data_IF_579641643237
#
_entry.id   IF_579641643237
#
_cell.length_a   1.000
_cell.length_b   1.000
_cell.length_c   1.000
_cell.angle_alpha   90.00
_cell.angle_beta   90.00
_cell.angle_gamma   90.00
#
_symmetry.space_group_name_H-M   'P 1'
#
loop_
_entity.id
_entity.type
_entity.pdbx_description
1 polymer ?
#
# COMPACT_ATOMS: atom_id res chain seq x y z
N UNK A 1 -12.45 8.09 25.06
CA UNK A 1 -12.78 8.52 26.79
C UNK A 1 -12.53 7.26 27.78
N UNK A 2 -13.46 6.35 28.25
CA UNK A 2 -13.70 5.40 29.00
C UNK A 2 -12.62 4.76 29.47
N UNK A 3 -11.88 4.23 27.95
CA UNK A 3 -11.03 3.44 28.18
C UNK A 3 -9.59 3.80 28.51
N UNK A 4 -9.64 5.65 28.04
CA UNK A 4 -8.11 5.65 28.39
C UNK A 4 -8.65 6.32 29.67
N UNK A 5 -9.24 6.62 30.89
CA UNK A 5 -9.45 6.89 31.73
C UNK A 5 -9.28 5.85 32.54
N UNK A 6 -9.49 4.46 32.44
CA UNK A 6 -9.47 3.26 33.13
C UNK A 6 -8.15 3.46 32.91
N UNK A 7 -7.40 2.91 31.89
CA UNK A 7 -5.68 2.53 31.25
C UNK A 7 -4.60 3.32 31.52
N UNK A 8 -5.18 4.74 32.16
CA UNK A 8 -4.23 5.79 32.48
C UNK A 8 -4.86 6.82 33.32
N UNK A 9 -3.29 6.78 34.46
CA UNK A 9 -3.92 7.48 35.73
C UNK A 9 -4.18 9.36 35.59
N UNK A 10 -4.95 9.82 36.12
CA UNK A 10 -5.52 11.05 35.59
C UNK A 10 -4.58 12.25 35.61
N UNK A 11 -3.18 12.23 36.60
CA UNK A 11 -2.08 12.92 36.92
C UNK A 11 -1.21 13.09 35.37
N UNK A 12 -1.59 11.74 34.74
CA UNK A 12 -0.70 11.58 33.51
C UNK A 12 -1.51 12.65 32.09
N UNK A 13 -2.99 11.83 32.20
CA UNK A 13 -3.74 12.56 31.15
C UNK A 13 -4.07 14.33 31.47
N UNK A 14 -3.50 14.87 32.67
CA UNK A 14 -3.52 16.35 32.84
C UNK A 14 -2.30 17.16 32.24
N UNK A 15 -1.50 16.06 31.68
CA UNK A 15 -0.28 16.78 31.12
C UNK A 15 -0.15 16.50 29.87
N UNK A 16 -0.95 16.11 29.31
CA UNK A 16 -0.97 16.22 27.64
C UNK A 16 -2.31 17.35 27.35
N UNK A 17 -1.68 18.18 26.42
CA UNK A 17 -2.40 19.52 25.91
C UNK A 17 -3.30 19.01 25.11
N UNK A 18 -3.46 17.87 24.32
CA UNK A 18 -4.37 17.40 23.37
C UNK A 18 -4.14 15.91 23.28
N UNK A 19 -5.79 15.10 23.06
CA UNK A 19 -5.82 14.04 22.82
C UNK A 19 -6.11 14.30 21.44
N UNK A 20 -5.63 13.32 20.34
CA UNK A 20 -5.85 13.25 18.95
C UNK A 20 -6.44 11.83 18.89
N UNK A 21 -7.38 11.62 18.51
CA UNK A 21 -8.38 10.54 17.94
C UNK A 21 -8.08 9.91 16.47
N UNK A 22 -7.42 8.81 16.02
CA UNK A 22 -7.28 8.45 14.69
C UNK A 22 -8.67 7.80 14.39
N UNK A 23 -9.35 8.52 13.14
CA UNK A 23 -10.48 7.92 12.40
C UNK A 23 -10.19 6.18 12.31
N UNK A 24 -11.24 5.41 12.09
CA UNK A 24 -10.73 4.40 10.86
C UNK A 24 -10.10 4.40 9.68
N UNK A 25 -10.11 3.52 8.88
CA UNK A 25 -9.58 3.91 7.34
C UNK A 25 -10.58 3.95 6.62
N UNK A 26 -10.87 4.39 5.36
CA UNK A 26 -12.05 4.34 4.79
C UNK A 26 -11.41 3.76 3.47
N UNK A 27 -12.24 2.86 2.55
CA UNK A 27 -11.54 2.50 1.24
C UNK A 27 -11.09 3.43 0.10
N UNK A 28 -11.22 4.65 0.68
CA UNK A 28 -10.90 5.81 -0.32
C UNK A 28 -9.07 5.96 0.27
N UNK A 29 -8.86 6.02 1.12
CA UNK A 29 -7.90 6.37 2.39
C UNK A 29 -7.08 5.05 2.08
N UNK A 30 -7.38 3.65 1.98
CA UNK A 30 -6.67 2.76 1.78
C UNK A 30 -6.21 2.62 -0.40
N UNK A 31 -6.96 3.28 -1.01
CA UNK A 31 -6.29 3.29 -2.07
C UNK A 31 -5.25 4.69 -2.38
N UNK A 32 -5.36 5.68 -1.43
CA UNK A 32 -4.76 6.70 -1.72
C UNK A 32 -3.04 6.36 -0.94
N UNK A 33 -3.11 5.27 0.21
CA UNK A 33 -1.88 4.56 0.99
C UNK A 33 -1.29 3.40 -0.20
N UNK A 34 -2.11 2.49 -1.03
CA UNK A 34 -1.37 1.85 -1.75
C UNK A 34 -0.75 2.84 -3.00
N UNK A 35 -1.84 3.77 -3.59
CA UNK A 35 -0.62 4.92 -4.28
C UNK A 35 0.85 5.54 -3.89
N UNK A 36 0.78 5.72 -2.44
CA UNK A 36 2.11 6.42 -1.77
C UNK A 36 3.08 5.10 -1.41
N UNK A 37 2.82 3.71 -1.55
CA UNK A 37 3.60 2.74 -1.52
C UNK A 37 4.03 2.20 -2.42
N UNK A 38 3.40 2.22 -3.56
CA UNK A 38 4.16 2.01 -4.57
C UNK A 38 4.75 3.02 -5.59
N UNK A 39 4.62 4.65 -4.87
CA UNK A 39 5.27 5.41 -5.71
C UNK A 39 6.91 5.35 -4.94
N UNK A 40 7.07 4.52 -3.67
CA UNK A 40 8.40 4.15 -3.74
C UNK A 40 9.11 3.18 -4.23
N UNK A 41 8.06 2.26 -5.05
CA UNK A 41 8.43 1.29 -6.00
C UNK A 41 8.77 1.66 -7.34
N UNK A 42 7.97 2.70 -7.97
CA UNK A 42 8.14 3.53 -9.06
C UNK A 42 9.52 4.76 -9.30
N UNK A 43 10.02 5.15 -7.94
CA UNK A 43 10.86 5.84 -7.57
C UNK A 43 12.29 5.11 -8.08
N UNK A 44 11.84 3.87 -7.58
CA UNK A 44 13.35 2.72 -8.01
C UNK A 44 13.85 2.55 -9.35
N UNK A 45 12.24 2.99 -9.88
CA UNK A 45 12.35 2.31 -11.57
C UNK A 45 12.66 3.06 -12.44
N UNK A 46 12.50 4.06 -12.18
CA UNK A 46 12.85 5.34 -12.57
C UNK A 46 14.99 5.69 -12.72
N UNK A 47 15.08 4.75 -12.16
CA UNK A 47 16.61 5.26 -12.11
C UNK A 47 16.97 4.25 -13.92
N UNK A 48 16.19 3.11 -14.14
CA UNK A 48 16.01 2.32 -15.28
C UNK A 48 14.83 3.04 -16.83
N UNK A 49 14.61 4.59 -15.74
CA UNK A 49 13.89 4.68 -17.12
C UNK A 49 12.63 4.00 -17.78
N UNK A 50 12.20 3.47 -16.23
CA UNK A 50 10.59 2.63 -16.44
C UNK A 50 9.41 3.29 -15.39
N UNK A 51 8.38 3.08 -15.45
CA UNK A 51 7.45 3.82 -15.10
C UNK A 51 6.66 2.30 -14.35
N UNK A 52 5.30 2.77 -13.49
CA UNK A 52 4.57 1.44 -12.94
C UNK A 52 3.37 1.82 -12.91
N UNK A 53 2.04 1.51 -13.57
CA UNK A 53 0.92 2.22 -13.00
C UNK A 53 0.12 0.94 -12.78
N UNK A 54 -1.32 0.93 -11.45
CA UNK A 54 -2.02 0.11 -10.81
C UNK A 54 -2.89 0.09 -11.46
N UNK A 55 -4.02 -0.89 -12.11
CA UNK A 55 -5.28 -0.30 -12.53
C UNK A 55 -5.95 -0.49 -11.01
N UNK A 56 -7.38 -0.53 -11.40
CA UNK A 56 -8.13 -0.10 -10.23
C UNK A 56 -8.57 -1.74 -10.18
N UNK A 57 -8.50 -2.38 -10.70
CA UNK A 57 -9.26 -4.17 -10.50
C UNK A 57 -8.00 -4.49 -9.11
N UNK A 58 -6.52 -4.24 -10.43
CA UNK A 58 -5.41 -4.81 -8.92
C UNK A 58 -5.46 -4.19 -7.48
N UNK A 59 -6.23 -2.53 -7.67
CA UNK A 59 -6.36 -2.20 -6.18
C UNK A 59 -6.89 -2.77 -5.51
N UNK A 60 -8.16 -2.39 -6.05
CA UNK A 60 -9.78 -3.26 -5.33
C UNK A 60 -8.89 -4.79 -5.00
N UNK A 61 -8.36 -5.70 -5.26
CA UNK A 61 -7.80 -7.26 -4.96
C UNK A 61 -7.11 -6.89 -3.99
N UNK A 62 -5.80 -6.24 -4.52
CA UNK A 62 -5.07 -5.88 -3.22
C UNK A 62 -5.64 -5.40 -1.87
N UNK A 63 -6.45 -4.95 -1.74
CA UNK A 63 -7.03 -4.37 -0.50
C UNK A 63 -7.76 -5.73 -0.11
N UNK A 64 -8.56 -6.21 -0.84
CA UNK A 64 -9.62 -7.18 -0.35
C UNK A 64 -8.95 -8.38 0.22
N UNK A 65 -7.83 -8.75 -0.28
CA UNK A 65 -6.80 -9.85 -0.16
C UNK A 65 -5.86 -9.87 1.00
N UNK A 66 -5.49 -7.95 1.11
CA UNK A 66 -4.05 -7.89 1.67
C UNK A 66 -4.63 -6.87 3.30
N UNK A 67 -5.74 -6.02 3.19
CA UNK A 67 -6.20 -5.66 4.15
C UNK A 67 -6.42 -6.05 5.68
N UNK A 68 -6.24 -5.48 6.59
CA UNK A 68 -6.70 -5.68 7.69
C UNK A 68 -7.29 -4.77 8.89
N UNK A 69 -8.30 -4.37 9.12
CA UNK A 69 -8.70 -3.18 10.17
C UNK A 69 -7.68 -3.17 11.50
N UNK A 70 -7.46 -4.63 11.46
CA UNK A 70 -6.73 -4.59 13.15
C UNK A 70 -5.17 -4.36 13.25
N UNK A 71 -4.51 -4.51 11.83
CA UNK A 71 -3.09 -4.13 11.21
C UNK A 71 -3.02 -3.40 10.49
N UNK A 72 -4.17 -2.26 10.44
CA UNK A 72 -4.27 -1.54 8.83
C UNK A 72 -3.35 -1.91 8.32
N UNK A 73 -2.42 -0.82 7.46
CA UNK A 73 -2.30 -0.91 5.60
C UNK A 73 -0.67 -1.46 5.73
N UNK A 74 -0.22 -2.44 7.06
CA UNK A 74 1.22 -2.61 7.27
C UNK A 74 1.05 -4.67 6.45
N UNK A 75 -0.30 -5.02 6.40
CA UNK A 75 -0.02 -5.78 5.35
C UNK A 75 -0.15 -6.11 3.96
N UNK A 76 -0.67 -5.08 3.87
CA UNK A 76 -0.53 -4.26 2.10
C UNK A 76 0.88 -3.68 1.85
N UNK A 77 1.74 -3.00 2.55
CA UNK A 77 2.75 -2.87 2.32
C UNK A 77 3.87 -4.61 2.12
N UNK A 78 3.48 -5.19 3.08
CA UNK A 78 4.25 -6.40 2.79
C UNK A 78 4.00 -7.03 1.00
N UNK A 79 2.62 -6.92 1.28
CA UNK A 79 1.98 -7.28 0.09
C UNK A 79 2.70 -6.93 -1.29
N UNK A 80 2.45 -5.97 -0.99
CA UNK A 80 3.23 -5.10 -2.40
C UNK A 80 4.44 -5.34 -2.80
N UNK A 81 5.38 -5.51 -1.43
CA UNK A 81 6.82 -5.57 -1.67
C UNK A 81 6.86 -7.27 -2.06
N UNK A 82 6.22 -8.26 -1.69
CA UNK A 82 6.54 -9.83 -2.21
C UNK A 82 5.75 -10.08 -3.95
N UNK A 83 4.46 -9.23 -3.78
CA UNK A 83 4.13 -9.61 -5.34
C UNK A 83 3.79 -8.68 -5.68
N UNK A 84 3.86 -7.76 -5.94
CA UNK A 84 4.44 -6.53 -7.00
C UNK A 84 5.46 -6.56 -7.87
N UNK A 85 6.32 -6.49 -6.25
CA UNK A 85 8.04 -6.67 -6.96
C UNK A 85 8.82 -7.91 -7.58
N UNK A 86 8.05 -8.59 -7.32
CA UNK A 86 8.50 -9.82 -7.82
C UNK A 86 8.07 -9.75 -9.34
N UNK A 87 6.83 -9.40 -9.31
CA UNK A 87 5.80 -9.37 -10.86
C UNK A 87 6.97 -8.48 -11.79
N UNK A 88 6.92 -7.07 -11.09
CA UNK A 88 8.02 -6.22 -12.05
C UNK A 88 8.84 -6.82 -12.16
N UNK A 89 9.90 -7.39 -11.37
CA UNK A 89 11.43 -7.68 -11.45
C UNK A 89 11.45 -9.09 -12.60
N UNK A 90 10.17 -9.97 -12.13
CA UNK A 90 10.25 -10.68 -13.05
C UNK A 90 10.00 -10.60 -14.59
N UNK A 91 8.94 -9.58 -15.07
CA UNK A 91 8.80 -9.26 -16.67
C UNK A 91 10.12 -7.78 -16.60
N UNK A 92 10.84 -7.47 -16.32
CA UNK A 92 12.05 -6.79 -16.54
C UNK A 92 13.01 -7.61 -16.95
N UNK A 93 13.44 -8.99 -16.39
CA UNK A 93 14.22 -9.66 -16.39
C UNK A 93 13.90 -10.70 -18.13
N UNK A 94 12.15 -10.87 -18.09
CA UNK A 94 12.12 -11.74 -18.82
C UNK A 94 12.12 -10.63 -20.51
N UNK A 95 11.51 -9.94 -20.45
CA UNK A 95 11.79 -8.49 -21.93
C UNK A 95 11.98 -7.74 -21.65
N UNK A 96 12.81 -7.24 -20.81
CA UNK A 96 14.02 -6.09 -21.03
C UNK A 96 13.73 -5.17 -21.84
N UNK A 97 12.47 -4.23 -21.11
CA UNK A 97 11.68 -3.41 -21.47
C UNK A 97 12.20 -2.02 -22.02
N UNK A 98 12.23 -1.76 -23.19
CA UNK A 98 12.85 -0.39 -23.80
C UNK A 98 12.87 0.91 -22.29
N UNK A 99 13.44 1.70 -22.25
CA UNK A 99 13.32 3.07 -21.50
C UNK A 99 11.92 3.94 -22.27
N UNK A 100 11.38 4.58 -20.92
CA UNK A 100 9.80 5.01 -21.41
C UNK A 100 8.87 3.70 -20.93
N UNK A 101 9.10 2.84 -21.11
CA UNK A 101 8.05 1.91 -20.57
C UNK A 101 7.81 2.20 -19.60
N UNK A 102 5.90 1.77 -19.61
CA UNK A 102 5.30 1.99 -18.58
C UNK A 102 4.69 0.37 -17.86
N UNK A 103 4.71 0.05 -17.09
CA UNK A 103 4.22 -1.64 -16.82
C UNK A 103 3.08 -1.48 -16.16
N UNK A 104 1.97 -2.33 -16.31
CA UNK A 104 1.08 -2.23 -15.99
C UNK A 104 0.64 -3.29 -15.20
N UNK A 105 0.24 -2.97 -13.85
CA UNK A 105 -0.07 -4.34 -12.85
C UNK A 105 -1.61 -4.28 -12.97
N UNK A 106 -2.22 -5.31 -13.23
CA UNK A 106 -4.10 -5.71 -13.59
C UNK A 106 -4.06 -6.79 -12.75
N UNK A 107 -5.84 -6.93 -12.28
CA UNK A 107 -6.30 -8.58 -11.82
C UNK A 107 -7.01 -8.60 -12.97
N UNK A 108 -6.30 -9.72 -13.37
CA UNK A 108 -7.40 -10.72 -14.57
C UNK A 108 -8.34 -11.51 -14.53
N UNK A 109 -8.87 -11.27 -13.26
CA UNK A 109 -10.26 -12.10 -12.41
C UNK A 109 -9.30 -13.64 -11.67
N UNK A 110 -8.47 -13.85 -11.72
CA UNK A 110 -7.51 -14.80 -10.84
C UNK A 110 -6.09 -14.44 -10.30
N UNK A 111 -5.82 -13.48 -10.80
CA UNK A 111 -4.08 -13.38 -10.44
C UNK A 111 -3.64 -11.95 -10.88
N UNK A 112 -3.00 -11.86 -10.23
CA UNK A 112 -2.43 -10.53 -10.30
C UNK A 112 -0.99 -10.92 -11.37
N UNK A 113 -1.44 -9.76 -12.87
CA UNK A 113 -0.20 -9.90 -13.95
C UNK A 113 0.34 -8.61 -14.39
N UNK A 114 1.51 -8.92 -14.47
CA UNK A 114 2.48 -7.56 -15.53
C UNK A 114 2.11 -7.32 -16.88
N UNK A 115 1.90 -6.15 -17.50
CA UNK A 115 1.46 -5.93 -18.78
C UNK A 115 2.63 -5.30 -19.66
#
# INVERSE_FOLDING_TARGET
>A
DQLLKRSFRPEFLNRLDEIIYYKPLTKENIYGIVDLLVKDLRKRMEARQLDLTLTNAAKDYMIDTAFDPQYGARPLKRFIQSNIETLVARKIISEDPTPGTVITIDYDGNELVAR
#
